data_IF_002080326018
#
_entry.id   IF_002080326018
#
_cell.length_a   1.000
_cell.length_b   1.000
_cell.length_c   1.000
_cell.angle_alpha   90.00
_cell.angle_beta   90.00
_cell.angle_gamma   90.00
#
_symmetry.space_group_name_H-M   'P 1'
#
loop_
_entity.id
_entity.type
_entity.pdbx_description
1 polymer ?
#
# COMPACT_ATOMS: atom_id res chain seq x y z
N UNK A 1 -22.71 -17.28 11.42
CA UNK A 1 -23.31 -16.78 12.79
C UNK A 1 -24.03 -17.82 13.23
N UNK A 2 -23.83 -18.39 14.47
CA UNK A 2 -24.43 -19.06 15.71
C UNK A 2 -25.39 -18.36 16.00
N UNK A 3 -26.91 -18.24 15.93
CA UNK A 3 -27.99 -17.85 16.77
C UNK A 3 -27.98 -18.26 17.90
N UNK A 4 -27.68 -16.94 19.13
CA UNK A 4 -27.55 -17.46 20.45
C UNK A 4 -28.59 -18.32 21.07
N UNK A 5 -27.58 -19.49 21.59
CA UNK A 5 -28.44 -20.72 22.54
C UNK A 5 -28.53 -20.10 23.49
N UNK A 6 -29.48 -19.70 24.22
CA UNK A 6 -30.56 -19.70 25.64
C UNK A 6 -30.65 -20.60 26.23
N UNK A 7 -30.41 -20.79 27.45
CA UNK A 7 -30.97 -21.67 28.19
C UNK A 7 -32.43 -21.55 28.68
N UNK A 8 -33.57 -21.92 29.36
CA UNK A 8 -34.55 -21.32 29.80
C UNK A 8 -34.42 -22.87 31.01
N UNK A 9 -34.59 -22.27 32.11
CA UNK A 9 -34.77 -23.37 33.54
C UNK A 9 -36.32 -23.05 33.65
N UNK A 10 -36.48 -23.94 34.24
CA UNK A 10 -38.43 -23.98 34.53
C UNK A 10 -38.23 -25.09 36.00
N UNK A 11 -39.77 -24.88 36.72
CA UNK A 11 -40.02 -25.84 37.71
C UNK A 11 -41.67 -25.95 37.22
N UNK A 12 -41.87 -27.22 37.43
CA UNK A 12 -42.85 -27.97 36.93
C UNK A 12 -43.18 -29.04 38.46
N UNK A 13 -44.82 -28.78 38.11
CA UNK A 13 -45.26 -29.82 39.63
C UNK A 13 -45.82 -30.92 39.23
N UNK A 14 -45.90 -32.36 39.18
CA UNK A 14 -46.32 -33.28 38.53
C UNK A 14 -46.79 -33.74 37.41
N UNK A 15 -45.99 -33.59 36.19
CA UNK A 15 -46.33 -33.71 34.85
C UNK A 15 -44.63 -34.81 34.59
N UNK A 16 -45.38 -35.30 33.16
CA UNK A 16 -44.36 -36.52 32.56
C UNK A 16 -43.49 -36.06 31.30
N UNK A 17 -43.88 -34.86 31.05
CA UNK A 17 -43.27 -34.21 30.20
C UNK A 17 -43.59 -32.67 29.82
N UNK A 18 -42.46 -31.96 29.35
CA UNK A 18 -42.45 -30.45 28.60
C UNK A 18 -41.74 -30.71 27.69
N UNK A 19 -42.55 -29.40 26.99
CA UNK A 19 -41.91 -29.17 25.54
C UNK A 19 -41.63 -27.31 25.48
N UNK A 20 -40.42 -27.28 24.92
CA UNK A 20 -40.15 -25.60 25.09
C UNK A 20 -40.01 -25.27 23.50
N UNK A 21 -41.04 -24.05 23.29
CA UNK A 21 -41.07 -23.63 21.25
C UNK A 21 -40.30 -22.55 21.53
N UNK A 22 -39.33 -22.01 20.58
CA UNK A 22 -39.24 -20.67 20.36
C UNK A 22 -39.36 -19.87 18.67
N UNK A 23 -40.59 -19.42 18.74
CA UNK A 23 -41.24 -19.35 17.13
C UNK A 23 -41.99 -20.36 16.08
N UNK A 24 -41.85 -21.63 17.09
CA UNK A 24 -42.31 -23.03 16.44
C UNK A 24 -41.50 -23.83 16.72
N UNK A 25 -40.20 -23.27 16.88
CA UNK A 25 -39.17 -24.87 16.70
C UNK A 25 -38.76 -25.29 18.34
N UNK A 26 -39.19 -26.30 18.34
CA UNK A 26 -39.13 -27.13 19.90
C UNK A 26 -38.05 -28.13 19.93
N UNK A 27 -37.75 -27.47 21.02
CA UNK A 27 -36.58 -28.08 21.97
C UNK A 27 -37.08 -29.42 23.17
N UNK A 28 -36.75 -30.74 22.86
CA UNK A 28 -37.13 -31.54 23.60
C UNK A 28 -36.61 -31.22 25.41
N UNK A 29 -37.31 -30.85 26.19
CA UNK A 29 -36.94 -31.06 27.57
C UNK A 29 -36.18 -31.74 28.12
N UNK A 30 -35.09 -31.09 28.81
CA UNK A 30 -34.46 -32.72 30.15
C UNK A 30 -35.44 -32.24 31.04
N UNK A 31 -34.87 -32.88 32.57
CA UNK A 31 -36.08 -32.43 33.97
C UNK A 31 -36.49 -31.68 34.27
N UNK A 32 -35.25 -30.26 33.89
CA UNK A 32 -35.13 -28.59 34.47
C UNK A 32 -35.16 -27.30 32.86
N UNK A 33 -34.49 -27.86 31.94
CA UNK A 33 -33.97 -26.62 31.12
C UNK A 33 -34.12 -27.49 29.65
N UNK A 34 -34.27 -26.46 28.95
CA UNK A 34 -34.04 -26.78 27.30
C UNK A 34 -33.21 -25.58 26.31
N UNK A 35 -32.17 -25.87 25.60
CA UNK A 35 -31.93 -24.95 24.82
C UNK A 35 -32.51 -24.80 23.50
N UNK A 36 -32.83 -23.50 23.50
CA UNK A 36 -33.50 -22.43 22.30
C UNK A 36 -32.88 -21.58 21.93
N UNK A 37 -33.22 -21.31 19.79
CA UNK A 37 -32.09 -20.49 19.41
C UNK A 37 -33.92 -19.55 19.09
N UNK A 38 -33.08 -17.82 19.47
CA UNK A 38 -33.51 -16.89 19.48
C UNK A 38 -33.04 -16.36 17.97
N UNK A 39 -34.56 -16.23 17.35
CA UNK A 39 -34.26 -14.94 16.19
C UNK A 39 -34.07 -13.19 16.75
N UNK A 40 -33.10 -12.42 15.97
CA UNK A 40 -33.29 -11.23 16.18
C UNK A 40 -34.79 -10.09 16.34
N UNK A 41 -34.97 -9.19 17.19
CA UNK A 41 -36.09 -8.68 17.53
C UNK A 41 -37.36 -9.87 18.78
N UNK A 42 -38.21 -9.91 18.40
CA UNK A 42 -39.62 -10.45 19.27
C UNK A 42 -39.59 -11.44 18.92
N UNK A 43 -39.23 -12.90 20.01
CA UNK A 43 -39.42 -14.01 19.97
C UNK A 43 -40.46 -14.28 20.58
N UNK A 44 -41.53 -15.30 20.04
CA UNK A 44 -42.60 -15.82 21.25
C UNK A 44 -41.68 -17.17 22.15
N UNK A 45 -42.01 -17.23 23.38
CA UNK A 45 -41.56 -18.57 23.91
C UNK A 45 -43.14 -19.14 24.02
N UNK A 46 -42.98 -20.47 23.76
CA UNK A 46 -44.26 -21.55 24.43
C UNK A 46 -43.89 -22.13 25.12
N UNK A 47 -44.11 -22.50 26.40
CA UNK A 47 -44.06 -23.69 27.30
C UNK A 47 -45.37 -24.18 27.23
N UNK A 48 -45.29 -25.64 26.95
CA UNK A 48 -46.41 -26.74 27.33
C UNK A 48 -46.12 -27.82 28.34
N UNK A 49 -46.55 -28.21 28.99
CA UNK A 49 -46.98 -29.40 29.64
C UNK A 49 -47.43 -30.17 29.25
N UNK A 50 -47.43 -31.88 29.49
CA UNK A 50 -48.59 -32.59 28.84
C UNK A 50 -48.76 -33.28 30.09
N UNK A 51 -49.69 -33.74 30.44
CA UNK A 51 -50.02 -35.03 31.37
C UNK A 51 -50.09 -36.24 30.31
N UNK A 52 -49.63 -37.51 31.02
CA UNK A 52 -50.31 -39.07 30.69
C UNK A 52 -51.51 -39.30 30.02
N UNK A 53 -52.45 -38.68 30.78
CA UNK A 53 -53.64 -39.06 29.49
C UNK A 53 -54.11 -37.74 28.50
N UNK A 54 -52.80 -37.41 28.01
CA UNK A 54 -53.09 -36.33 26.61
C UNK A 54 -53.27 -34.78 26.87
N UNK A 55 -53.30 -34.67 28.17
CA UNK A 55 -53.91 -33.13 28.76
C UNK A 55 -52.60 -32.26 28.52
N UNK A 56 -53.05 -30.65 28.23
CA UNK A 56 -51.92 -29.94 28.04
C UNK A 56 -52.16 -28.34 28.59
N UNK A 57 -51.36 -28.13 29.20
CA UNK A 57 -51.56 -26.72 29.64
C UNK A 57 -50.10 -25.79 29.05
N UNK A 58 -50.68 -24.57 28.59
CA UNK A 58 -49.38 -23.49 27.81
C UNK A 58 -49.38 -22.32 28.04
N UNK A 59 -48.06 -21.93 28.63
CA UNK A 59 -47.40 -20.81 28.94
C UNK A 59 -47.14 -19.72 27.51
N UNK A 60 -47.29 -18.63 27.01
CA UNK A 60 -46.82 -17.91 26.04
C UNK A 60 -45.64 -16.61 26.68
N UNK A 61 -44.67 -16.70 26.79
CA UNK A 61 -44.08 -14.86 26.96
C UNK A 61 -43.13 -14.41 25.74
N UNK A 62 -43.24 -13.48 25.38
CA UNK A 62 -42.39 -12.64 24.66
C UNK A 62 -40.79 -12.24 25.07
N UNK A 63 -40.22 -13.07 24.76
CA UNK A 63 -38.53 -12.29 24.50
C UNK A 63 -38.13 -11.71 23.74
N UNK A 64 -37.54 -10.39 24.13
CA UNK A 64 -36.72 -9.47 22.78
C UNK A 64 -35.18 -9.76 22.60
N UNK A 65 -34.57 -10.45 21.83
CA UNK A 65 -33.06 -10.68 21.28
C UNK A 65 -32.73 -9.11 20.68
N UNK A 66 -31.82 -8.64 21.12
CA UNK A 66 -31.09 -7.22 20.19
C UNK A 66 -29.52 -8.12 20.15
N UNK A 67 -29.13 -8.63 18.83
CA UNK A 67 -27.62 -8.57 18.94
C UNK A 67 -27.21 -7.39 19.03
N UNK A 68 -26.20 -7.60 19.77
CA UNK A 68 -24.88 -6.20 20.05
C UNK A 68 -23.79 -6.52 18.97
N UNK A 69 -24.47 -5.51 18.13
CA UNK A 69 -23.26 -5.34 16.97
C UNK A 69 -21.99 -4.64 18.02
N UNK A 70 -20.81 -5.44 17.36
CA UNK A 70 -19.52 -5.48 17.82
C UNK A 70 -18.67 -4.40 17.23
N UNK A 71 -18.78 -3.32 17.50
CA UNK A 71 -17.95 -2.24 17.02
C UNK A 71 -16.93 -2.90 16.38
N UNK A 72 -15.77 -2.22 14.82
CA UNK A 72 -14.79 -2.64 14.26
C UNK A 72 -13.68 -2.13 14.93
N UNK A 73 -12.85 -2.85 15.50
CA UNK A 73 -11.41 -2.22 16.26
C UNK A 73 -10.97 -0.93 15.39
N UNK A 74 -10.62 -0.23 16.11
CA UNK A 74 -10.11 0.83 15.24
C UNK A 74 -8.89 1.07 15.40
N UNK A 75 -8.06 0.86 13.91
CA UNK A 75 -7.14 0.92 12.77
C UNK A 75 -6.59 1.82 12.68
N UNK A 76 -5.33 2.28 12.61
CA UNK A 76 -4.54 3.46 12.10
C UNK A 76 -3.56 2.62 10.85
N UNK A 77 -3.26 3.34 9.87
CA UNK A 77 -2.38 2.61 9.03
C UNK A 77 -1.66 4.27 8.17
N UNK A 78 -0.91 3.80 7.58
CA UNK A 78 0.04 4.95 6.30
C UNK A 78 1.26 5.63 7.34
N UNK A 79 1.61 4.64 8.12
CA UNK A 79 2.61 4.89 9.35
C UNK A 79 3.95 4.57 8.91
N UNK A 80 3.94 4.45 7.95
CA UNK A 80 5.56 3.81 7.20
C UNK A 80 6.60 5.24 7.44
N UNK A 81 7.99 4.48 8.26
CA UNK A 81 9.04 5.54 8.33
C UNK A 81 9.42 6.17 7.52
N UNK A 82 10.22 7.60 7.76
CA UNK A 82 9.83 8.31 6.72
C UNK A 82 11.91 8.50 6.59
N UNK A 83 12.45 9.08 5.16
CA UNK A 83 13.60 9.21 5.46
C UNK A 83 13.71 10.43 4.40
N UNK A 84 14.58 11.76 5.08
CA UNK A 84 14.67 13.28 4.37
C UNK A 84 15.95 13.81 4.30
N UNK A 85 16.60 14.21 3.02
CA UNK A 85 17.58 14.69 3.18
C UNK A 85 17.59 16.62 3.50
N UNK A 86 18.32 16.68 4.56
CA UNK A 86 18.19 18.24 5.10
C UNK A 86 18.64 18.91 4.08
N UNK A 87 18.51 19.60 3.19
CA UNK A 87 19.18 20.51 2.03
C UNK A 87 19.60 21.86 2.53
N UNK A 88 19.36 21.85 3.33
CA UNK A 88 20.31 22.81 4.20
C UNK A 88 21.54 22.88 5.32
N UNK A 89 21.25 21.27 5.61
CA UNK A 89 22.31 21.00 6.04
C UNK A 89 22.04 21.15 7.90
N UNK A 90 20.59 20.93 8.10
CA UNK A 90 20.56 21.06 9.77
C UNK A 90 19.43 20.71 10.03
N UNK A 91 17.76 20.59 9.05
CA UNK A 91 16.49 20.01 9.61
C UNK A 91 15.69 20.35 8.14
N UNK A 92 14.74 19.50 7.67
CA UNK A 92 13.73 19.10 6.82
C UNK A 92 12.39 19.61 7.26
N UNK A 93 11.68 19.86 6.76
CA UNK A 93 10.25 19.78 7.15
C UNK A 93 9.70 17.98 6.50
N UNK A 94 8.98 18.12 7.31
CA UNK A 94 8.70 16.19 6.84
C UNK A 94 6.53 16.01 6.94
N UNK A 95 6.22 15.51 5.92
CA UNK A 95 5.29 15.63 5.74
C UNK A 95 4.29 13.88 5.73
N UNK A 96 3.59 13.94 6.51
CA UNK A 96 2.69 12.19 7.18
C UNK A 96 1.08 12.27 6.82
N UNK A 97 0.61 11.25 6.49
CA UNK A 97 -0.86 11.29 6.98
C UNK A 97 -1.39 10.19 7.03
N UNK A 98 -1.16 9.79 8.16
CA UNK A 98 -1.57 8.32 9.02
C UNK A 98 -3.26 8.84 8.92
N UNK A 99 -3.77 7.24 8.70
CA UNK A 99 -5.47 7.25 8.50
C UNK A 99 -6.01 6.33 9.39
N UNK A 100 -7.19 6.50 9.96
CA UNK A 100 -7.72 6.16 10.91
C UNK A 100 -9.55 5.64 10.43
N UNK A 101 -9.75 3.81 10.68
CA UNK A 101 -10.61 3.34 10.60
C UNK A 101 -11.33 2.45 11.16
N UNK A 102 -12.90 2.32 11.47
CA UNK A 102 -13.39 1.29 12.32
C UNK A 102 -13.76 2.13 13.59
N UNK A 103 -14.04 1.87 14.48
CA UNK A 103 -14.86 2.26 15.73
C UNK A 103 -16.19 2.05 15.72
N UNK A 104 -16.69 2.22 16.98
CA UNK A 104 -18.41 2.70 17.21
C UNK A 104 -18.87 3.54 16.60
N UNK A 105 -17.82 5.32 16.52
CA UNK A 105 -17.80 6.18 16.06
C UNK A 105 -16.76 7.08 15.34
N UNK A 106 -16.69 7.70 14.61
CA UNK A 106 -15.46 8.20 13.74
C UNK A 106 -14.66 8.10 15.01
N UNK A 107 -13.54 7.45 14.51
CA UNK A 107 -11.88 7.97 15.54
C UNK A 107 -11.49 9.55 15.52
N UNK A 108 -11.40 9.99 16.58
CA UNK A 108 -10.17 11.39 16.74
C UNK A 108 -8.86 10.63 16.64
N UNK A 109 -7.97 11.08 15.53
CA UNK A 109 -6.39 10.91 15.66
C UNK A 109 -5.91 12.06 16.12
N UNK A 110 -4.43 11.94 17.25
CA UNK A 110 -3.74 12.64 17.58
C UNK A 110 -2.03 12.19 17.15
N UNK A 111 -1.39 12.86 16.95
CA UNK A 111 0.13 12.91 16.63
C UNK A 111 0.76 13.79 17.70
N UNK A 112 1.83 13.13 17.97
CA UNK A 112 2.97 14.39 18.92
C UNK A 112 3.54 15.40 18.24
N UNK A 113 3.44 15.26 16.67
CA UNK A 113 4.23 16.41 15.38
C UNK A 113 2.73 15.57 14.79
N UNK A 114 2.69 17.17 13.94
CA UNK A 114 1.92 17.39 13.43
C UNK A 114 2.60 16.98 11.92
N UNK A 115 1.66 17.03 10.56
CA UNK A 115 2.39 17.03 9.50
C UNK A 115 2.79 18.22 8.79
N UNK A 116 4.16 18.07 8.42
CA UNK A 116 4.82 19.68 8.17
C UNK A 116 6.13 20.07 8.65
N UNK A 117 5.64 19.51 10.29
CA UNK A 117 6.66 19.02 11.43
C UNK A 117 8.26 19.59 10.80
N UNK A 118 9.33 20.43 11.45
CA UNK A 118 10.25 20.19 11.13
C UNK A 118 11.47 19.45 11.94
N UNK A 119 12.40 18.62 11.71
CA UNK A 119 13.17 17.76 12.21
C UNK A 119 14.16 18.32 11.97
N UNK A 120 15.23 18.10 13.32
CA UNK A 120 16.42 18.64 12.66
C UNK A 120 17.37 16.85 12.12
N UNK A 121 18.62 17.11 11.87
CA UNK A 121 19.30 15.86 11.34
C UNK A 121 19.72 14.86 12.62
N UNK A 122 19.59 13.47 12.75
CA UNK A 122 18.80 12.39 13.40
C UNK A 122 18.10 11.77 13.01
N UNK A 123 17.78 10.49 14.29
CA UNK A 123 16.43 9.76 13.91
C UNK A 123 15.37 10.33 14.69
N UNK A 124 14.48 10.56 14.38
CA UNK A 124 13.31 10.73 15.30
C UNK A 124 11.90 9.74 15.12
N UNK A 125 11.08 9.87 16.23
CA UNK A 125 9.98 8.82 16.47
C UNK A 125 8.25 9.94 16.46
N UNK A 126 7.91 9.69 15.21
CA UNK A 126 6.26 10.28 15.57
C UNK A 126 5.61 9.08 15.65
N UNK A 127 4.71 9.44 16.88
CA UNK A 127 3.72 8.20 17.77
C UNK A 127 2.15 8.81 17.62
N UNK A 128 1.68 8.38 17.25
CA UNK A 128 -0.14 8.68 16.38
C UNK A 128 -0.64 7.70 17.17
N UNK A 129 -1.75 8.32 18.00
CA UNK A 129 -2.68 7.57 18.65
C UNK A 129 -3.91 8.27 18.27
N UNK A 130 -5.11 6.84 18.01
CA UNK A 130 -6.52 6.93 17.75
C UNK A 130 -7.32 6.76 18.81
N UNK A 131 -8.57 7.45 19.01
CA UNK A 131 -9.43 6.70 20.05
C UNK A 131 -10.92 6.93 19.77
N UNK A 132 -11.94 6.39 20.14
CA UNK A 132 -13.35 6.73 20.01
C UNK A 132 -13.76 6.76 20.92
N UNK A 133 -15.06 7.20 20.60
CA UNK A 133 -16.61 7.72 22.24
C UNK A 133 -16.64 6.09 22.96
N UNK A 134 -16.26 4.78 22.42
CA UNK A 134 -16.74 3.74 23.32
C UNK A 134 -15.50 3.31 23.79
N UNK A 135 -14.55 3.97 23.52
CA UNK A 135 -13.36 4.26 24.27
C UNK A 135 -11.87 2.93 23.92
N UNK A 136 -12.34 2.86 22.92
CA UNK A 136 -11.84 1.67 21.47
C UNK A 136 -10.29 2.70 21.60
N UNK A 137 -8.98 2.26 21.42
CA UNK A 137 -7.76 2.38 21.10
C UNK A 137 -6.73 2.13 20.24
N UNK A 138 -6.08 2.69 19.53
CA UNK A 138 -5.51 2.14 18.45
C UNK A 138 -3.98 3.07 18.48
N UNK A 139 -2.73 2.86 17.97
CA UNK A 139 -1.14 3.61 18.53
C UNK A 139 -0.78 3.32 16.93
N UNK A 140 0.34 3.77 16.48
CA UNK A 140 1.13 3.69 15.50
C UNK A 140 2.64 4.79 15.45
N UNK A 141 3.43 4.14 15.75
CA UNK A 141 4.83 4.56 16.08
C UNK A 141 5.57 4.45 14.37
N UNK A 142 6.05 5.63 13.59
CA UNK A 142 7.23 5.45 12.56
C UNK A 142 8.53 6.53 12.64
N UNK A 143 9.11 5.88 12.58
CA UNK A 143 10.91 6.53 12.20
C UNK A 143 10.61 7.64 11.28
N UNK A 144 11.45 8.90 11.61
CA UNK A 144 12.50 9.90 10.88
C UNK A 144 13.35 10.33 10.78
N UNK A 145 13.89 9.57 10.01
CA UNK A 145 15.21 9.79 9.74
C UNK A 145 16.08 11.36 8.72
N UNK A 146 16.08 12.00 9.71
CA UNK A 146 16.97 13.26 8.98
C UNK A 146 18.05 13.23 8.54
N UNK A 147 18.62 12.70 7.40
CA UNK A 147 20.79 12.98 7.23
C UNK A 147 21.04 14.28 6.32
N UNK A 148 22.15 14.36 6.87
CA UNK A 148 23.09 15.21 6.13
C UNK A 148 22.99 15.57 5.04
N UNK A 149 22.98 16.65 4.13
CA UNK A 149 23.52 16.51 2.68
C UNK A 149 24.73 15.88 2.60
N UNK A 150 25.37 15.04 1.47
CA UNK A 150 26.61 14.77 1.29
C UNK A 150 27.60 15.90 1.07
N UNK A 151 28.76 15.50 2.55
CA UNK A 151 29.48 16.16 2.73
C UNK A 151 30.05 17.36 1.34
N UNK A 152 29.85 18.21 0.84
CA UNK A 152 31.15 18.80 -0.52
C UNK A 152 32.52 18.71 0.23
N UNK A 153 33.04 17.84 -0.01
CA UNK A 153 34.60 17.87 0.52
C UNK A 153 35.35 18.26 -0.51
N UNK A 154 35.30 19.71 0.11
CA UNK A 154 36.41 20.31 -0.30
C UNK A 154 38.37 20.04 -0.21
N UNK A 155 38.88 19.51 -1.09
CA UNK A 155 40.10 18.68 -1.04
C UNK A 155 41.00 19.96 -0.41
N UNK A 156 41.65 19.65 0.82
CA UNK A 156 42.43 20.92 1.44
C UNK A 156 43.43 19.84 1.01
N UNK A 157 44.59 20.33 0.61
CA UNK A 157 45.69 19.33 -0.08
C UNK A 157 46.67 19.02 1.07
N UNK A 158 46.77 17.72 1.66
CA UNK A 158 48.08 17.45 2.23
C UNK A 158 48.50 16.15 1.64
N UNK A 159 50.11 16.15 0.90
CA UNK A 159 50.82 15.07 0.65
C UNK A 159 51.27 14.17 1.61
N UNK A 160 50.90 13.03 1.40
CA UNK A 160 51.00 11.85 2.02
C UNK A 160 51.61 10.77 1.02
N UNK A 161 51.77 9.66 1.36
CA UNK A 161 52.88 8.78 0.74
C UNK A 161 52.10 8.19 0.16
N UNK A 162 51.74 7.84 -1.81
CA UNK A 162 51.05 6.69 -1.93
C UNK A 162 51.22 4.84 -1.55
N UNK A 163 50.23 4.73 -0.94
CA UNK A 163 49.42 3.51 -1.04
C UNK A 163 48.18 4.03 -2.14
N UNK A 164 48.77 3.47 -3.41
CA UNK A 164 47.35 2.71 -4.36
C UNK A 164 46.58 2.30 -4.02
N UNK A 165 45.63 3.13 -3.97
CA UNK A 165 44.09 2.90 -2.96
C UNK A 165 43.68 1.78 -4.51
N UNK A 166 43.37 0.28 -4.11
CA UNK A 166 42.74 -0.61 -4.49
C UNK A 166 41.54 -0.39 -4.76
N UNK A 167 40.78 -0.30 -6.10
CA UNK A 167 39.31 0.20 -6.02
C UNK A 167 38.65 -0.71 -5.66
N UNK A 168 37.46 -0.74 -4.89
CA UNK A 168 36.38 -1.56 -5.01
C UNK A 168 35.24 -0.77 -6.25
N UNK A 169 34.75 -1.99 -6.66
CA UNK A 169 33.60 -1.70 -7.73
C UNK A 169 32.20 -1.67 -6.95
N UNK A 170 32.09 -1.76 -5.80
CA UNK A 170 30.74 -1.60 -5.01
C UNK A 170 31.02 -0.06 -4.48
N UNK A 171 31.91 0.39 -4.28
CA UNK A 171 31.54 1.45 -3.44
C UNK A 171 32.37 2.81 -4.40
N UNK A 172 32.83 2.55 -5.81
CA UNK A 172 34.28 3.61 -6.67
C UNK A 172 33.19 3.87 -7.95
N UNK A 173 31.63 2.97 -8.46
CA UNK A 173 31.11 2.78 -9.28
C UNK A 173 29.82 3.47 -8.69
N UNK A 174 29.41 4.58 -9.43
CA UNK A 174 28.00 5.20 -9.12
C UNK A 174 26.97 5.12 -10.68
N UNK A 175 25.93 4.85 -10.23
CA UNK A 175 24.68 4.87 -11.32
C UNK A 175 23.67 6.59 -10.68
N UNK A 176 23.91 7.20 -11.93
CA UNK A 176 23.00 8.67 -11.71
C UNK A 176 22.19 8.63 -12.49
N UNK A 177 20.57 8.64 -12.32
CA UNK A 177 19.60 8.74 -13.09
C UNK A 177 18.76 9.68 -12.85
N UNK A 178 18.83 10.95 -13.45
CA UNK A 178 18.18 12.27 -13.84
C UNK A 178 16.79 12.21 -14.23
N UNK A 179 15.71 12.79 -14.33
CA UNK A 179 14.59 12.92 -14.69
C UNK A 179 13.73 14.85 -15.14
N UNK A 180 13.79 15.04 -16.39
CA UNK A 180 13.10 16.68 -16.65
C UNK A 180 11.70 16.41 -15.78
N UNK A 181 10.89 16.74 -16.43
CA UNK A 181 9.54 16.79 -15.90
C UNK A 181 8.84 15.49 -15.45
N UNK A 182 8.28 14.93 -14.95
CA UNK A 182 7.78 13.84 -14.21
C UNK A 182 6.06 14.14 -13.98
N UNK A 183 5.81 15.07 -14.43
CA UNK A 183 3.80 15.12 -14.73
C UNK A 183 3.42 14.96 -16.12
N UNK A 184 2.84 13.72 -16.57
CA UNK A 184 2.80 13.94 -17.69
C UNK A 184 1.00 14.56 -17.64
N UNK A 185 0.43 15.67 -18.33
CA UNK A 185 -0.70 16.16 -18.19
C UNK A 185 -1.09 17.21 -19.72
N UNK A 186 -1.91 17.28 -20.14
CA UNK A 186 -3.27 16.60 -19.92
C UNK A 186 -3.51 14.66 -20.59
N UNK A 187 -4.22 14.16 -19.81
CA UNK A 187 -4.35 12.37 -20.57
C UNK A 187 -4.72 12.62 -21.82
N UNK A 188 -4.30 12.25 -23.00
CA UNK A 188 -4.24 12.41 -24.02
C UNK A 188 -4.32 11.65 -24.66
N UNK A 189 -4.27 9.97 -24.16
CA UNK A 189 -3.52 9.05 -24.70
C UNK A 189 -2.66 8.84 -25.72
N UNK A 190 -1.77 9.69 -25.58
CA UNK A 190 -0.33 10.03 -26.56
C UNK A 190 0.97 9.53 -26.05
N UNK A 191 1.74 8.64 -26.24
CA UNK A 191 3.32 9.03 -25.89
C UNK A 191 3.91 10.30 -25.78
N UNK A 192 4.47 10.83 -24.48
CA UNK A 192 5.05 12.01 -24.28
C UNK A 192 6.41 11.68 -24.12
N UNK A 193 7.80 12.33 -24.50
CA UNK A 193 8.86 12.24 -24.77
C UNK A 193 9.47 12.48 -23.23
N UNK A 194 9.86 11.67 -22.00
CA UNK A 194 10.40 11.55 -21.34
C UNK A 194 11.77 12.15 -21.12
N UNK A 195 12.14 13.33 -20.59
CA UNK A 195 13.55 13.58 -20.91
C UNK A 195 13.99 13.14 -19.24
N UNK A 196 15.30 12.20 -20.25
CA UNK A 196 15.81 11.28 -18.87
C UNK A 196 17.64 11.16 -18.98
N UNK A 197 18.24 10.83 -18.25
CA UNK A 197 20.06 11.05 -18.21
C UNK A 197 19.95 9.78 -16.80
N UNK A 198 21.10 9.18 -17.70
CA UNK A 198 21.07 7.69 -16.75
C UNK A 198 22.58 7.64 -17.44
N UNK A 199 23.62 7.72 -16.40
CA UNK A 199 25.13 7.97 -16.18
C UNK A 199 25.39 6.49 -15.71
N UNK A 200 26.62 6.27 -15.95
CA UNK A 200 27.34 5.65 -14.97
C UNK A 200 28.90 5.81 -15.07
N UNK A 201 29.62 6.09 -13.93
CA UNK A 201 30.61 6.76 -13.79
C UNK A 201 31.49 6.71 -12.58
N UNK A 202 32.79 6.41 -12.67
CA UNK A 202 33.81 5.83 -11.82
C UNK A 202 34.66 7.08 -11.95
N UNK A 203 35.41 7.31 -10.48
CA UNK A 203 36.38 8.38 -10.06
C UNK A 203 37.63 7.43 -9.86
N UNK A 204 37.39 6.17 -10.36
CA UNK A 204 39.19 5.32 -10.04
C UNK A 204 39.19 4.96 -11.85
N UNK A 205 40.88 5.43 -11.51
CA UNK A 205 41.26 5.56 -12.82
C UNK A 205 41.84 3.69 -12.74
N UNK A 206 41.59 3.19 -12.19
CA UNK A 206 41.36 1.77 -12.53
C UNK A 206 40.43 0.82 -13.51
N UNK A 207 39.29 1.69 -13.34
CA UNK A 207 38.24 1.03 -13.77
C UNK A 207 37.72 1.68 -14.97
N UNK A 208 38.30 2.51 -15.58
CA UNK A 208 37.77 3.57 -16.43
C UNK A 208 37.90 3.00 -17.58
N UNK A 209 39.02 2.07 -17.99
CA UNK A 209 39.22 1.31 -18.77
C UNK A 209 38.13 -0.02 -19.37
N UNK A 210 37.34 -0.29 -17.85
CA UNK A 210 36.68 -1.31 -17.78
C UNK A 210 35.19 -1.07 -17.53
N UNK A 211 34.53 0.04 -17.28
CA UNK A 211 33.56 1.06 -17.80
C UNK A 211 32.65 0.32 -19.17
N UNK A 212 33.94 0.70 -20.51
CA UNK A 212 33.54 0.30 -21.85
C UNK A 212 32.48 -1.13 -22.19
N UNK A 213 32.72 -1.88 -21.01
CA UNK A 213 31.97 -3.55 -21.01
C UNK A 213 30.85 -3.30 -19.93
N UNK A 214 30.46 -2.56 -19.85
CA UNK A 214 29.42 -1.83 -18.63
C UNK A 214 28.38 -1.71 -19.60
N UNK A 215 26.79 -2.43 -19.32
CA UNK A 215 25.34 -1.90 -20.41
C UNK A 215 24.76 -1.37 -19.00
N UNK A 216 24.49 0.28 -19.39
CA UNK A 216 23.13 0.79 -18.72
C UNK A 216 21.67 0.47 -19.39
N UNK A 217 20.90 0.44 -18.36
CA UNK A 217 19.12 0.43 -19.34
C UNK A 217 18.16 0.73 -18.28
N UNK A 218 17.05 0.95 -18.65
CA UNK A 218 15.74 0.86 -18.30
C UNK A 218 14.81 0.34 -18.23
N UNK A 219 14.66 0.11 -17.12
CA UNK A 219 13.32 -0.59 -17.07
C UNK A 219 12.10 0.05 -16.74
N UNK A 220 10.68 -0.14 -17.64
CA UNK A 220 9.29 1.06 -17.12
C UNK A 220 8.56 -0.77 -16.20
N UNK A 221 7.98 -0.32 -15.11
CA UNK A 221 7.16 -0.62 -14.62
C UNK A 221 5.86 0.38 -14.22
N UNK A 222 4.33 -0.04 -14.10
CA UNK A 222 3.66 0.63 -13.68
C UNK A 222 2.22 0.09 -12.97
N UNK A 223 2.18 1.11 -12.14
CA UNK A 223 0.74 0.44 -10.99
C UNK A 223 -0.57 0.00 -12.01
N UNK A 224 -0.56 0.04 -13.23
CA UNK A 224 -1.54 -0.25 -14.54
C UNK A 224 -0.98 -1.30 -15.82
N UNK A 225 -1.68 -1.99 -15.84
CA UNK A 225 -1.54 -2.83 -16.90
C UNK A 225 -1.23 -2.32 -18.03
N UNK A 226 -0.63 -3.20 -19.11
CA UNK A 226 -0.15 -2.34 -20.41
C UNK A 226 -2.09 -2.63 -21.33
N UNK A 227 -2.47 -1.72 -21.75
CA UNK A 227 -3.62 -1.65 -22.72
C UNK A 227 -3.30 -2.96 -23.49
N UNK A 228 -4.13 -4.46 -23.48
CA UNK A 228 -3.77 -5.34 -24.81
C UNK A 228 -4.07 -4.95 -25.70
N UNK A 229 -2.94 -4.56 -26.77
CA UNK A 229 -3.49 -4.97 -28.38
C UNK A 229 -3.57 -6.91 -28.40
N UNK A 230 -5.07 -6.81 -28.14
CA UNK A 230 -5.68 -8.06 -28.69
C UNK A 230 -5.65 -9.08 -29.59
N UNK A 231 -4.23 -8.87 -29.80
CA UNK A 231 -4.15 -10.21 -30.84
C UNK A 231 -4.53 -11.69 -29.94
N UNK A 232 -5.73 -11.91 -29.71
CA UNK A 232 -6.58 -13.07 -29.18
C UNK A 232 -8.16 -12.94 -28.95
N UNK A 233 -9.28 -12.25 -29.56
CA UNK A 233 -10.28 -12.28 -29.88
C UNK A 233 -10.62 -12.27 -28.65
N UNK A 234 -10.98 -11.97 -27.32
CA UNK A 234 -12.00 -11.84 -26.37
C UNK A 234 -12.13 -10.76 -25.86
N UNK A 235 -12.69 -10.15 -26.60
CA UNK A 235 -13.42 -8.58 -26.57
C UNK A 235 -14.77 -8.55 -25.75
N UNK A 236 -14.49 -7.98 -24.67
CA UNK A 236 -16.38 -7.70 -23.55
C UNK A 236 -15.88 -6.69 -22.79
N UNK A 237 -17.35 -5.70 -23.27
CA UNK A 237 -18.32 -4.91 -23.45
C UNK A 237 -17.42 -3.30 -22.49
N UNK A 238 -16.71 -2.46 -23.18
CA UNK A 238 -17.44 -1.04 -22.64
C UNK A 238 -16.01 0.04 -22.91
N UNK A 239 -14.53 0.24 -23.11
CA UNK A 239 -13.73 0.46 -23.05
C UNK A 239 -12.99 0.25 -23.72
N UNK A 240 -12.65 0.10 -25.34
CA UNK A 240 -11.79 -0.66 -25.93
C UNK A 240 -10.27 0.31 -25.56
N UNK A 241 -9.31 -0.83 -24.84
CA UNK A 241 -8.27 -0.92 -24.64
C UNK A 241 -6.99 -0.67 -26.13
N UNK A 242 -7.46 -0.23 -26.85
CA UNK A 242 -6.71 -0.33 -28.67
C UNK A 242 -5.42 0.89 -28.71
N UNK A 243 -4.72 1.13 -26.95
CA UNK A 243 -3.73 1.77 -27.61
C UNK A 243 -2.45 1.05 -26.07
N UNK A 244 -1.72 -0.20 -27.33
CA UNK A 244 -0.26 -0.45 -26.86
C UNK A 244 0.48 0.56 -27.74
N UNK A 245 1.56 0.87 -27.27
CA UNK A 245 2.46 0.55 -26.66
C UNK A 245 1.99 1.84 -24.79
N UNK A 246 2.45 1.62 -23.33
CA UNK A 246 2.38 2.51 -23.02
C UNK A 246 3.91 3.21 -22.39
N UNK A 247 4.84 2.42 -22.32
CA UNK A 247 6.04 2.20 -23.25
C UNK A 247 6.78 2.50 -23.91
N UNK A 248 7.45 3.09 -24.70
CA UNK A 248 8.45 3.15 -25.74
C UNK A 248 10.07 3.68 -25.69
N UNK A 249 10.95 3.24 -25.76
CA UNK A 249 11.93 3.67 -26.09
C UNK A 249 12.20 3.97 -27.70
N UNK A 250 13.22 4.31 -27.97
CA UNK A 250 14.12 4.44 -28.74
C UNK A 250 15.76 4.86 -28.60
N UNK A 251 16.54 5.14 -29.23
CA UNK A 251 18.02 4.78 -29.00
C UNK A 251 18.03 5.68 -28.08
N UNK A 252 17.58 6.97 -28.10
CA UNK A 252 17.56 8.58 -27.48
C UNK A 252 16.57 9.15 -26.74
N UNK A 253 15.47 8.08 -26.70
CA UNK A 253 14.36 8.64 -25.91
C UNK A 253 13.50 8.00 -25.32
N UNK A 254 12.89 8.14 -24.32
CA UNK A 254 11.95 7.17 -23.61
C UNK A 254 10.90 7.82 -23.69
N UNK A 255 10.06 7.59 -24.58
CA UNK A 255 8.41 7.59 -24.51
C UNK A 255 7.27 7.10 -23.57
N UNK A 256 6.72 7.73 -22.39
CA UNK A 256 5.70 7.52 -21.40
C UNK A 256 4.12 7.75 -21.82
N UNK A 257 3.31 7.42 -22.06
CA UNK A 257 2.04 7.69 -21.77
C UNK A 257 1.57 8.31 -21.32
N UNK A 258 1.01 9.22 -21.33
CA UNK A 258 0.12 10.50 -20.36
C UNK A 258 -1.35 9.77 -20.93
N UNK A 259 -1.79 8.89 -20.03
CA UNK A 259 -3.11 8.25 -19.79
C UNK A 259 -2.60 7.24 -18.26
N UNK A 260 -3.90 7.20 -18.27
CA UNK A 260 -4.50 6.28 -17.45
C UNK A 260 -6.13 5.07 -17.26
N UNK A 261 -5.89 4.29 -16.86
CA UNK A 261 -7.50 3.88 -16.20
C UNK A 261 -8.52 4.82 -15.98
N UNK A 262 -9.60 4.73 -16.38
CA UNK A 262 -10.58 5.51 -16.17
C UNK A 262 -11.57 6.44 -14.95
N UNK A 263 -11.53 4.85 -14.51
CA UNK A 263 -11.82 4.30 -12.98
C UNK A 263 -10.58 5.02 -11.67
N UNK A 264 -9.40 5.24 -12.20
CA UNK A 264 -8.13 5.29 -11.27
C UNK A 264 -7.99 6.34 -10.73
N UNK A 265 -6.84 6.03 -9.76
CA UNK A 265 -6.57 7.59 -9.23
C UNK A 265 -5.37 7.93 -10.07
N UNK A 266 -4.91 7.64 -10.90
CA UNK A 266 -3.93 8.30 -11.35
C UNK A 266 -2.99 6.95 -11.67
N UNK A 267 -2.02 7.25 -12.86
CA UNK A 267 -0.94 6.48 -13.32
C UNK A 267 0.56 6.63 -12.82
N UNK A 268 0.88 5.77 -11.88
CA UNK A 268 2.36 5.80 -11.81
C UNK A 268 3.35 5.03 -12.47
N UNK A 269 4.26 5.73 -13.52
CA UNK A 269 5.61 4.75 -14.10
C UNK A 269 6.56 4.58 -13.12
N UNK A 270 6.96 3.51 -12.84
CA UNK A 270 8.53 3.36 -12.03
C UNK A 270 9.36 2.71 -13.09
N UNK A 271 10.60 3.70 -12.95
CA UNK A 271 11.58 3.63 -14.19
C UNK A 271 13.38 3.19 -13.15
N UNK A 272 13.24 1.83 -13.31
CA UNK A 272 14.26 0.98 -13.01
C UNK A 272 15.17 1.45 -13.56
N UNK A 273 16.18 2.46 -13.67
CA UNK A 273 17.57 2.07 -14.49
C UNK A 273 18.55 0.88 -13.66
N UNK A 274 19.72 0.80 -14.42
CA UNK A 274 20.35 -0.26 -14.11
C UNK A 274 21.72 -0.12 -14.65
N UNK A 275 23.09 -0.53 -13.85
CA UNK A 275 24.09 -0.66 -14.56
C UNK A 275 24.64 -2.57 -14.11
N UNK A 276 24.76 -2.97 -15.55
CA UNK A 276 25.26 -4.36 -15.59
C UNK A 276 26.43 -4.87 -16.61
N UNK A 277 27.27 -5.64 -15.49
CA UNK A 277 28.39 -6.06 -16.24
C UNK A 277 27.88 -7.77 -16.44
N UNK A 278 27.74 -8.40 -18.09
CA UNK A 278 27.02 -9.27 -18.38
C UNK A 278 25.48 -9.24 -17.87
N UNK A 279 25.21 -10.31 -17.19
CA UNK A 279 23.79 -10.69 -16.84
C UNK A 279 23.47 -10.33 -15.41
N UNK A 280 25.09 -9.85 -14.53
CA UNK A 280 24.72 -9.59 -13.37
C UNK A 280 24.42 -7.65 -13.06
N UNK A 281 23.04 -7.64 -12.65
CA UNK A 281 22.48 -6.28 -12.61
C UNK A 281 23.15 -5.96 -10.90
N UNK A 282 24.13 -4.70 -11.12
CA UNK A 282 24.80 -4.40 -10.26
C UNK A 282 24.86 -3.18 -9.07
N UNK A 283 24.18 -1.85 -9.59
CA UNK A 283 24.02 -0.57 -9.22
C UNK A 283 22.39 -0.52 -10.02
N UNK A 284 22.02 -0.35 -9.04
CA UNK A 284 20.00 0.62 -9.28
C UNK A 284 19.79 2.22 -9.37
N UNK A 285 18.66 2.39 -10.06
CA UNK A 285 18.70 3.74 -9.26
C UNK A 285 17.02 3.54 -9.60
N UNK A 286 15.79 4.49 -9.19
CA UNK A 286 14.48 4.27 -9.34
C UNK A 286 14.07 6.05 -9.20
N UNK A 287 13.25 6.07 -10.53
CA UNK A 287 13.06 7.41 -10.60
C UNK A 287 11.13 7.38 -11.20
N UNK A 288 10.39 8.12 -10.98
CA UNK A 288 9.27 8.13 -11.17
C UNK A 288 8.36 9.34 -11.91
N UNK A 289 7.37 8.79 -12.85
CA UNK A 289 6.58 9.67 -14.16
C UNK A 289 5.06 9.40 -13.59
N UNK A 290 4.41 10.79 -13.43
CA UNK A 290 3.06 10.28 -13.02
C UNK A 290 2.11 11.11 -13.70
N UNK A 291 0.65 10.21 -13.87
CA UNK A 291 -0.66 10.59 -14.42
C UNK A 291 -1.33 11.08 -13.40
N UNK A 292 -1.78 12.29 -13.17
CA UNK A 292 -2.44 12.29 -12.43
C UNK A 292 -4.12 12.34 -12.67
N UNK A 293 -5.20 11.84 -12.20
CA UNK A 293 -7.06 11.50 -12.09
C UNK A 293 -7.79 13.20 -12.78
N UNK A 294 -6.78 13.92 -12.25
CA UNK A 294 -7.69 15.22 -12.80
C UNK A 294 -6.35 16.04 -12.82
N UNK A 295 -6.65 17.83 -13.29
CA UNK A 295 -5.52 18.80 -13.15
C UNK A 295 -5.67 19.30 -11.95
N UNK A 296 -6.64 18.74 -10.47
CA UNK A 296 -7.04 19.44 -9.17
C UNK A 296 -5.97 19.18 -8.73
N UNK A 297 -5.37 19.82 -7.76
CA UNK A 297 -4.57 20.29 -6.63
C UNK A 297 -4.26 18.37 -5.84
N UNK A 298 -5.65 18.29 -5.66
CA UNK A 298 -5.95 16.60 -5.17
C UNK A 298 -4.85 15.58 -5.44
N UNK A 299 -5.76 15.67 -6.81
CA UNK A 299 -5.65 14.64 -7.55
C UNK A 299 -3.89 14.70 -7.87
N UNK A 300 -3.30 15.70 -7.93
CA UNK A 300 -1.78 15.84 -7.88
C UNK A 300 -0.89 15.12 -6.89
N UNK A 301 -1.42 15.30 -6.18
CA UNK A 301 -1.35 15.05 -4.73
C UNK A 301 -1.00 13.41 -4.44
N UNK A 302 -2.30 13.40 -4.94
CA UNK A 302 -2.66 11.71 -4.84
C UNK A 302 -1.78 10.99 -5.70
N UNK A 303 -1.30 10.77 -6.61
CA UNK A 303 -0.35 10.47 -7.52
C UNK A 303 0.40 10.77 -6.83
N UNK A 304 1.62 11.83 -6.36
CA UNK A 304 2.49 11.84 -6.21
C UNK A 304 2.85 10.97 -4.42
N UNK A 305 1.77 10.64 -3.88
CA UNK A 305 2.32 9.94 -2.85
C UNK A 305 2.27 8.39 -3.56
N UNK A 306 1.42 8.56 -3.74
CA UNK A 306 1.71 6.58 -4.51
C UNK A 306 2.76 6.53 -5.41
N UNK A 307 3.75 7.64 -5.93
CA UNK A 307 4.58 7.56 -6.89
C UNK A 307 6.06 7.44 -5.98
N UNK A 308 5.85 8.45 -4.74
CA UNK A 308 6.70 8.41 -3.31
C UNK A 308 6.63 6.77 -3.07
N UNK A 309 5.81 6.18 -3.05
CA UNK A 309 5.87 4.64 -1.84
C UNK A 309 6.54 3.85 -3.03
N UNK A 310 6.12 3.93 -4.40
CA UNK A 310 6.56 3.10 -5.49
C UNK A 310 8.47 3.41 -5.32
N UNK A 311 8.53 4.21 -5.23
CA UNK A 311 9.83 5.20 -5.27
C UNK A 311 10.52 4.33 -4.06
N UNK A 312 10.36 4.68 -2.99
CA UNK A 312 11.14 3.83 -2.24
C UNK A 312 10.91 2.77 -1.83
N UNK A 313 9.67 1.96 -2.00
CA UNK A 313 10.03 0.19 -2.13
C UNK A 313 10.74 -0.11 -3.18
N UNK A 314 11.07 0.50 -4.17
CA UNK A 314 12.31 0.16 -5.05
C UNK A 314 13.68 0.61 -4.50
N UNK A 315 13.87 1.70 -3.89
CA UNK A 315 15.17 1.85 -3.02
C UNK A 315 15.52 1.52 -2.32
N UNK A 316 14.58 0.60 -1.61
CA UNK A 316 15.16 -0.62 -0.41
C UNK A 316 14.59 -1.72 -0.74
N UNK A 317 14.06 -2.11 -1.91
CA UNK A 317 14.39 -3.62 -2.05
C UNK A 317 15.49 -3.74 -3.78
N UNK A 318 16.35 -2.93 -3.67
CA UNK A 318 17.76 -3.65 -4.83
C UNK A 318 17.16 -3.47 -6.33
N UNK A 319 16.20 -2.19 -6.70
CA UNK A 319 15.41 -1.95 -7.46
C UNK A 319 14.48 -2.82 -8.26
N UNK A 320 13.92 -3.44 -7.07
CA UNK A 320 13.10 -4.39 -7.35
C UNK A 320 11.27 -3.58 -7.21
N UNK A 321 10.55 -3.67 -8.38
CA UNK A 321 9.00 -3.16 -8.54
C UNK A 321 8.25 -3.67 -7.65
N UNK A 322 7.38 -3.04 -6.76
CA UNK A 322 5.90 -3.59 -5.91
C UNK A 322 5.80 -4.70 -6.85
N UNK A 323 4.60 -5.29 -5.94
CA UNK A 323 4.32 -6.13 -6.72
C UNK A 323 3.21 -5.87 -7.27
N UNK A 324 2.16 -5.22 -7.33
CA UNK A 324 1.18 -4.53 -8.42
C UNK A 324 1.53 -4.20 -9.15
N UNK A 325 2.79 -3.67 -9.56
CA UNK A 325 3.04 -3.22 -10.88
C UNK A 325 3.62 -4.30 -11.53
N UNK A 326 3.22 -4.14 -12.83
CA UNK A 326 3.75 -4.24 -14.35
C UNK A 326 4.70 -3.71 -14.97
N UNK A 327 5.25 -4.72 -15.73
CA UNK A 327 6.64 -4.53 -16.28
C UNK A 327 5.95 -3.93 -17.81
N UNK A 328 6.10 -2.99 -18.81
CA UNK A 328 5.77 -2.63 -19.54
C UNK A 328 7.31 -3.05 -20.72
N UNK A 329 6.98 -3.23 -21.84
CA UNK A 329 7.86 -3.89 -22.59
C UNK A 329 8.32 -2.60 -23.26
N UNK A 330 10.03 -2.40 -23.30
CA UNK A 330 10.34 -1.29 -23.93
C UNK A 330 10.97 -2.41 -25.35
N UNK A 331 10.31 -2.15 -26.50
CA UNK A 331 10.63 -2.89 -27.24
C UNK A 331 11.90 -2.04 -28.68
N UNK A 332 12.80 -3.21 -28.45
CA UNK A 332 14.32 -2.87 -29.09
C UNK A 332 15.42 -1.95 -28.30
N UNK A 333 15.96 -2.52 -27.11
CA UNK A 333 17.24 -2.42 -26.33
C UNK A 333 17.84 -0.55 -26.48
N UNK A 334 17.62 0.43 -25.11
CA UNK A 334 18.72 0.96 -24.86
C UNK A 334 19.50 0.24 -24.52
N UNK A 335 20.92 0.60 -25.37
CA UNK A 335 22.45 -0.24 -24.96
C UNK A 335 23.29 -0.15 -26.44
N UNK A 336 23.84 1.15 -26.12
CA UNK A 336 25.22 0.94 -27.34
C UNK A 336 25.86 0.00 -28.00
N UNK A 337 25.16 -0.26 -28.89
CA UNK A 337 25.91 -1.86 -29.72
C UNK A 337 27.47 -1.52 -29.99
N UNK A 338 28.03 -2.72 -29.60
CA UNK A 338 29.19 -2.74 -30.05
C UNK A 338 30.07 -1.94 -31.61
#
# INVERSE_FOLDING_TARGET
>A
ANAPVSTIDYVHNEHSSVSICANGDCAASGEYSAEVTLDEGDNQITVTANTDDGAQASVNFQIKYQAQEVAAPVRLSQCSDQRVVAANGASAAVSFSPTVSGGCSAPTLSCDHESGSIFTIGNHTVSCEAYDECGQTAECDFAVNIEAPPESEEVDDVEETEAVASCDRNEDVSLTHTLGDNLLWPPKHKLVDVEQTLTLATDCDQLQGEMSQWQTGVEVWSNEPEASDSANGMQDSGDTFNFAPDAKATDEVLRLRAERLGNGNGRVYLLIGYGAEGDNRFLTSCEVVVVPHNNSSASKAEVAIMASQAKYYCEENNGAAPVDFYQHGLSDKIGSKQ
#
